data_IF_568688750122
#
_entry.id   IF_568688750122
#
_cell.length_a   1.000
_cell.length_b   1.000
_cell.length_c   1.000
_cell.angle_alpha   90.00
_cell.angle_beta   90.00
_cell.angle_gamma   90.00
#
_symmetry.space_group_name_H-M   'P 1'
#
loop_
_entity.id
_entity.type
_entity.pdbx_description
1 polymer ?
#
# COMPACT_ATOMS: atom_id res chain seq x y z
N UNK A 1 4.97 18.77 -23.41
CA UNK A 1 5.30 19.47 -21.64
C UNK A 1 4.80 18.13 -21.16
N UNK A 2 4.14 17.28 -21.43
CA UNK A 2 3.89 15.91 -20.88
C UNK A 2 5.64 15.06 -20.55
N UNK A 3 6.28 15.09 -21.45
CA UNK A 3 7.52 14.24 -21.37
C UNK A 3 8.31 14.72 -20.46
N UNK A 4 9.02 15.89 -20.40
CA UNK A 4 9.40 16.58 -19.15
C UNK A 4 9.12 16.24 -17.47
N UNK A 5 7.79 16.69 -17.61
CA UNK A 5 7.12 16.07 -16.12
C UNK A 5 7.55 14.83 -15.98
N UNK A 6 7.20 13.85 -16.75
CA UNK A 6 7.49 12.23 -16.36
C UNK A 6 8.84 11.77 -15.96
N UNK A 7 9.66 12.50 -17.32
CA UNK A 7 11.52 12.20 -16.63
C UNK A 7 11.32 13.42 -15.21
N UNK A 8 10.89 14.48 -15.33
CA UNK A 8 11.21 15.02 -13.13
C UNK A 8 10.60 14.17 -12.25
N UNK A 9 9.38 13.80 -12.48
CA UNK A 9 9.14 12.52 -11.25
C UNK A 9 10.16 11.41 -11.35
N UNK A 10 10.38 11.29 -12.37
CA UNK A 10 10.93 9.90 -12.68
C UNK A 10 12.10 10.03 -11.98
N UNK A 11 12.95 10.80 -12.11
CA UNK A 11 14.25 11.67 -11.54
C UNK A 11 14.21 11.54 -10.23
N UNK A 12 12.77 12.36 -9.70
CA UNK A 12 12.63 12.62 -8.15
C UNK A 12 12.56 11.56 -6.98
N UNK A 13 11.63 10.54 -8.11
CA UNK A 13 11.92 9.16 -7.53
C UNK A 13 12.61 8.71 -6.89
N UNK A 14 13.80 8.55 -8.14
CA UNK A 14 15.19 7.74 -7.94
C UNK A 14 16.13 8.99 -6.97
N UNK A 15 15.92 9.59 -7.01
CA UNK A 15 16.76 10.55 -6.10
C UNK A 15 16.53 10.44 -4.49
N UNK A 16 14.60 10.44 -4.28
CA UNK A 16 13.89 10.40 -3.00
C UNK A 16 14.41 8.97 -2.72
N UNK A 17 13.96 7.68 -3.51
CA UNK A 17 14.09 6.40 -3.08
C UNK A 17 15.55 6.04 -2.78
N UNK A 18 16.52 6.40 -3.02
CA UNK A 18 17.85 6.39 -3.19
C UNK A 18 18.20 6.99 -1.78
N UNK A 19 17.75 8.04 -1.22
CA UNK A 19 18.27 8.83 -0.26
C UNK A 19 17.20 8.62 1.09
N UNK A 20 15.89 7.99 0.72
CA UNK A 20 15.31 7.05 1.72
C UNK A 20 16.07 5.77 1.87
N UNK A 21 17.30 5.27 1.58
CA UNK A 21 17.46 4.09 2.22
C UNK A 21 18.48 4.60 3.62
N UNK A 22 18.71 3.79 4.11
CA UNK A 22 19.36 3.64 5.80
C UNK A 22 21.12 4.04 5.05
N UNK A 23 21.31 3.55 4.02
CA UNK A 23 22.81 4.52 3.82
C UNK A 23 23.08 6.00 3.87
N UNK A 24 21.90 6.64 3.66
CA UNK A 24 22.11 8.44 3.56
C UNK A 24 22.13 8.39 5.35
N UNK A 25 21.62 8.07 6.18
CA UNK A 25 22.11 8.16 7.36
C UNK A 25 23.53 8.15 7.98
N UNK A 26 24.11 6.84 7.40
CA UNK A 26 25.33 6.78 7.08
C UNK A 26 26.54 7.67 6.71
N UNK A 27 26.26 7.96 5.55
CA UNK A 27 26.91 8.94 4.99
C UNK A 27 26.81 10.24 5.31
N UNK A 28 25.68 10.73 5.82
CA UNK A 28 25.52 12.43 6.37
C UNK A 28 26.24 12.00 8.26
N UNK A 29 26.15 10.64 8.58
CA UNK A 29 26.92 10.89 9.74
C UNK A 29 28.25 11.00 9.63
N UNK A 30 29.04 10.16 8.53
CA UNK A 30 30.42 10.38 7.97
C UNK A 30 30.79 11.69 7.71
N UNK A 31 29.95 12.59 6.80
CA UNK A 31 30.19 14.03 6.34
C UNK A 31 29.99 14.44 7.59
N UNK A 32 29.00 14.62 8.70
CA UNK A 32 28.75 15.55 9.86
C UNK A 32 30.36 15.20 11.02
N UNK A 33 30.79 14.16 11.45
CA UNK A 33 31.82 13.67 11.87
C UNK A 33 33.06 14.71 11.10
N UNK A 34 33.35 14.48 9.78
CA UNK A 34 34.85 15.05 8.99
C UNK A 34 34.60 16.51 9.79
N UNK A 35 32.96 17.28 9.87
CA UNK A 35 33.37 18.68 10.29
C UNK A 35 33.54 19.03 11.80
N UNK A 36 33.13 18.02 12.69
CA UNK A 36 33.49 17.98 13.82
C UNK A 36 34.55 18.25 14.37
N UNK A 37 36.01 17.82 13.93
CA UNK A 37 37.49 18.36 13.82
C UNK A 37 37.27 20.18 14.01
N UNK A 38 36.70 20.96 12.98
CA UNK A 38 36.74 22.19 12.68
C UNK A 38 35.46 23.29 14.26
N UNK A 39 34.61 22.01 15.11
CA UNK A 39 33.93 23.25 16.12
C UNK A 39 34.65 23.06 17.50
N UNK A 40 35.53 21.44 17.24
CA UNK A 40 36.14 21.57 18.61
C UNK A 40 37.54 22.91 18.55
N UNK A 41 38.05 22.77 16.67
CA UNK A 41 39.44 23.95 17.21
C UNK A 41 38.84 25.11 17.89
N UNK A 42 37.46 25.55 17.90
CA UNK A 42 36.91 26.45 18.29
C UNK A 42 36.98 26.89 19.76
N UNK A 43 37.26 25.98 20.11
CA UNK A 43 37.80 25.53 22.12
C UNK A 43 36.27 26.20 23.00
N UNK A 44 35.13 26.42 22.05
CA UNK A 44 33.89 27.12 22.88
C UNK A 44 33.07 25.75 22.89
N UNK A 45 32.31 26.00 24.09
CA UNK A 45 31.39 24.42 24.16
C UNK A 45 30.02 24.64 23.60
N UNK A 46 29.84 25.79 23.58
CA UNK A 46 28.33 26.62 22.73
C UNK A 46 28.61 26.03 21.74
N UNK A 47 29.80 26.48 20.41
CA UNK A 47 30.36 25.97 19.35
C UNK A 47 29.81 24.53 19.28
N UNK A 48 30.33 23.73 19.80
CA UNK A 48 30.17 22.59 19.87
C UNK A 48 28.84 21.81 20.05
N UNK A 49 27.69 22.17 21.24
CA UNK A 49 26.72 22.09 21.25
C UNK A 49 25.97 22.47 20.47
N UNK A 50 25.86 23.57 19.83
CA UNK A 50 25.19 23.89 18.86
C UNK A 50 25.55 23.39 16.81
N UNK A 51 26.95 22.70 16.76
CA UNK A 51 27.54 21.66 16.01
C UNK A 51 26.57 20.41 15.55
N UNK A 52 26.15 19.95 17.37
CA UNK A 52 25.67 18.85 17.57
C UNK A 52 24.10 18.67 16.83
N UNK A 53 23.42 19.35 17.67
CA UNK A 53 22.52 20.12 17.58
C UNK A 53 22.11 20.40 16.35
N UNK A 54 22.67 20.94 15.23
CA UNK A 54 22.04 21.55 14.37
C UNK A 54 22.74 21.01 13.25
N UNK A 55 24.14 20.84 13.26
CA UNK A 55 24.93 20.62 11.86
C UNK A 55 24.42 19.02 11.85
N UNK A 56 24.70 18.06 13.29
CA UNK A 56 24.91 16.86 13.21
C UNK A 56 22.99 16.17 13.01
N UNK A 57 22.64 16.64 14.68
CA UNK A 57 21.08 16.28 14.67
C UNK A 57 20.38 16.94 13.53
N UNK A 58 20.63 17.83 13.06
CA UNK A 58 19.04 18.14 11.72
C UNK A 58 18.98 17.33 10.48
N UNK A 59 20.68 17.30 9.68
CA UNK A 59 21.07 16.46 8.77
C UNK A 59 20.48 15.12 8.88
N UNK A 60 21.12 14.17 9.94
CA UNK A 60 21.04 12.70 10.14
C UNK A 60 19.28 12.38 10.45
N UNK A 61 18.85 13.44 11.61
CA UNK A 61 16.84 13.13 11.93
C UNK A 61 16.46 13.35 10.38
N UNK A 62 16.45 14.52 9.55
CA UNK A 62 15.87 14.31 8.50
C UNK A 62 16.27 13.10 7.60
N UNK A 63 17.11 12.54 7.61
CA UNK A 63 17.30 11.43 6.38
C UNK A 63 17.02 10.26 7.35
N UNK A 64 16.66 10.01 8.69
CA UNK A 64 16.08 9.16 9.17
C UNK A 64 14.88 9.04 9.26
N UNK A 65 14.18 9.77 9.35
CA UNK A 65 12.64 10.43 8.89
C UNK A 65 12.01 9.73 7.72
N UNK A 66 12.92 10.12 6.55
CA UNK A 66 12.65 9.83 5.52
C UNK A 66 12.73 8.20 5.29
N UNK A 67 13.78 8.06 5.91
CA UNK A 67 13.69 6.38 5.35
C UNK A 67 12.59 5.65 6.36
N UNK A 68 12.25 6.22 7.70
CA UNK A 68 11.54 5.53 8.35
C UNK A 68 9.89 5.39 7.83
N UNK A 69 9.73 6.52 7.11
CA UNK A 69 8.35 7.09 5.84
C UNK A 69 8.54 6.02 5.33
N UNK A 70 9.57 5.79 4.42
CA UNK A 70 9.46 5.03 3.27
C UNK A 70 9.51 3.23 3.46
N UNK A 71 9.64 2.77 5.05
CA UNK A 71 10.14 1.53 5.39
C UNK A 71 8.11 1.40 5.83
N UNK A 72 7.33 2.40 6.33
CA UNK A 72 6.03 2.18 6.70
C UNK A 72 5.14 2.14 5.63
N UNK A 73 5.69 3.31 4.44
CA UNK A 73 4.64 2.97 3.31
C UNK A 73 4.56 1.86 2.33
N UNK A 74 5.89 1.18 2.58
CA UNK A 74 6.20 -0.55 2.10
C UNK A 74 5.16 -1.82 2.65
N UNK A 75 5.00 -1.35 4.00
CA UNK A 75 4.59 -2.20 4.56
C UNK A 75 2.99 -2.19 4.42
N UNK A 76 2.11 -0.60 4.17
CA UNK A 76 1.01 0.00 3.57
C UNK A 76 0.92 -0.54 2.60
N UNK A 77 1.60 -0.63 1.57
CA UNK A 77 1.47 -1.45 0.40
C UNK A 77 1.51 -3.00 0.11
N UNK A 78 1.82 -3.28 0.91
CA UNK A 78 2.02 -4.98 0.84
C UNK A 78 0.68 -5.24 1.56
N UNK A 79 0.57 -4.69 3.10
CA UNK A 79 -1.29 -4.45 3.31
C UNK A 79 -2.44 -4.39 1.60
N UNK A 80 -2.34 -3.29 1.36
CA UNK A 80 -3.37 -3.43 -0.01
C UNK A 80 -3.34 -3.94 -0.78
N UNK A 81 -2.15 -4.49 -0.99
CA UNK A 81 -1.86 -5.45 -2.04
C UNK A 81 -2.75 -7.24 -1.39
N UNK A 82 -2.21 -6.89 -0.33
CA UNK A 82 -2.85 -8.76 0.51
C UNK A 82 -4.64 -8.17 0.52
N UNK A 83 -5.03 -7.36 0.91
CA UNK A 83 -6.24 -6.85 1.18
C UNK A 83 -7.19 -6.93 -0.31
N UNK A 84 -6.13 -6.22 -1.27
CA UNK A 84 -7.22 -6.09 -2.68
C UNK A 84 -6.94 -7.62 -3.12
N UNK A 85 -6.29 -8.84 -2.89
CA UNK A 85 -6.33 -10.18 -3.80
C UNK A 85 -7.68 -10.62 -2.58
N UNK A 86 -7.42 -10.57 -1.33
CA UNK A 86 -8.33 -11.08 -0.74
C UNK A 86 -9.67 -10.85 -0.96
N UNK A 87 -10.36 -9.06 -1.15
CA UNK A 87 -11.49 -8.87 -1.75
C UNK A 87 -11.74 -9.30 -3.04
N UNK A 88 -10.97 -9.62 -4.02
CA UNK A 88 -11.14 -10.29 -5.34
C UNK A 88 -11.50 -11.68 -5.40
N UNK A 89 -11.03 -12.67 -4.45
CA UNK A 89 -11.62 -13.84 -4.23
C UNK A 89 -12.73 -13.79 -3.48
N UNK A 90 -12.97 -13.36 -2.55
CA UNK A 90 -14.40 -13.04 -1.57
C UNK A 90 -15.09 -12.69 -3.16
N UNK A 91 -15.09 -11.86 -4.25
CA UNK A 91 -15.77 -11.25 -5.00
C UNK A 91 -16.32 -12.11 -6.03
N UNK A 92 -15.69 -13.41 -5.87
CA UNK A 92 -15.36 -14.18 -7.01
C UNK A 92 -16.69 -15.37 -6.65
N UNK A 93 -16.04 -16.08 -5.07
CA UNK A 93 -16.99 -16.82 -4.20
C UNK A 93 -18.42 -16.24 -4.02
N UNK A 94 -18.58 -14.63 -4.13
CA UNK A 94 -20.07 -14.25 -4.09
C UNK A 94 -21.11 -14.11 -5.45
N UNK A 95 -19.59 -14.27 -6.31
CA UNK A 95 -20.43 -14.69 -7.52
C UNK A 95 -20.91 -15.87 -8.30
N UNK A 96 -20.40 -17.18 -8.24
CA UNK A 96 -20.11 -18.03 -7.91
C UNK A 96 -21.62 -18.27 -6.66
N UNK A 97 -21.97 -18.14 -5.94
CA UNK A 97 -22.71 -18.66 -4.60
C UNK A 97 -24.03 -17.39 -5.62
N UNK A 98 -24.02 -16.49 -6.11
CA UNK A 98 -25.12 -16.04 -7.38
C UNK A 98 -25.80 -16.82 -8.00
N UNK A 99 -24.91 -17.29 -8.97
CA UNK A 99 -25.09 -18.04 -9.82
C UNK A 99 -25.52 -19.39 -9.74
N UNK A 100 -24.81 -20.13 -8.90
CA UNK A 100 -25.74 -21.41 -8.16
C UNK A 100 -26.79 -21.07 -7.70
N UNK A 101 -27.37 -19.66 -7.01
CA UNK A 101 -28.57 -19.28 -6.24
C UNK A 101 -29.28 -18.93 -7.57
N UNK A 102 -29.19 -18.80 -8.40
CA UNK A 102 -29.98 -18.43 -9.64
C UNK A 102 -30.58 -20.01 -10.29
N UNK A 103 -30.04 -20.86 -10.32
CA UNK A 103 -29.90 -22.30 -11.22
C UNK A 103 -30.68 -22.57 -9.63
N UNK A 104 -30.56 -23.14 -8.62
CA UNK A 104 -31.36 -23.70 -7.70
C UNK A 104 -33.45 -22.50 -8.06
N UNK A 105 -32.82 -21.92 -8.26
CA UNK A 105 -34.59 -20.73 -8.42
C UNK A 105 -35.12 -21.36 -9.71
N UNK A 106 -34.12 -21.56 -10.63
CA UNK A 106 -35.03 -22.08 -12.01
C UNK A 106 -34.97 -23.14 -12.20
N UNK A 107 -34.73 -24.26 -11.44
CA UNK A 107 -34.78 -25.50 -11.21
C UNK A 107 -36.04 -25.76 -10.09
N UNK A 108 -36.25 -24.85 -9.41
CA UNK A 108 -37.60 -24.76 -8.32
C UNK A 108 -38.91 -24.45 -9.11
N UNK A 109 -38.79 -23.13 -10.01
CA UNK A 109 -39.39 -22.53 -11.05
C UNK A 109 -40.12 -24.24 -12.04
N UNK A 110 -39.53 -24.90 -12.72
CA UNK A 110 -39.41 -26.04 -13.27
C UNK A 110 -40.42 -26.68 -12.98
N UNK A 111 -40.01 -27.21 -11.31
CA UNK A 111 -40.42 -27.92 -10.85
C UNK A 111 -41.89 -27.09 -10.36
N UNK A 112 -42.37 -26.45 -9.99
CA UNK A 112 -43.47 -25.47 -9.69
C UNK A 112 -44.44 -25.57 -11.37
N UNK A 113 -43.61 -25.28 -12.35
CA UNK A 113 -44.43 -25.29 -13.21
C UNK A 113 -45.09 -26.66 -14.13
N UNK A 114 -44.21 -27.62 -13.75
CA UNK A 114 -44.95 -29.26 -13.90
C UNK A 114 -45.63 -29.44 -12.45
N UNK A 115 -45.91 -29.65 -11.94
CA UNK A 115 -46.63 -29.91 -9.95
C UNK A 115 -48.45 -28.82 -11.21
N UNK A 116 -48.19 -27.80 -11.56
CA UNK A 116 -49.21 -27.08 -11.85
C UNK A 116 -49.78 -27.81 -13.37
N UNK A 117 -49.02 -28.45 -14.07
CA UNK A 117 -49.59 -29.00 -14.97
C UNK A 117 -50.47 -29.98 -14.57
N UNK A 118 -49.52 -31.09 -13.54
CA UNK A 118 -50.24 -32.35 -12.94
C UNK A 118 -51.73 -32.13 -12.49
N UNK A 119 -51.70 -30.67 -12.23
CA UNK A 119 -52.68 -30.46 -11.01
C UNK A 119 -54.03 -30.37 -12.06
N UNK A 120 -53.71 -29.41 -13.54
CA UNK A 120 -54.22 -28.84 -13.99
C UNK A 120 -55.38 -30.59 -14.92
N UNK A 121 -54.06 -31.31 -15.46
CA UNK A 121 -54.33 -32.98 -16.01
C UNK A 121 -55.28 -33.42 -15.00
N UNK A 122 -55.02 -33.07 -14.02
CA UNK A 122 -56.13 -33.81 -13.20
C UNK A 122 -57.22 -33.45 -13.19
N UNK A 123 -57.43 -32.30 -12.79
CA UNK A 123 -58.96 -31.60 -12.68
C UNK A 123 -59.15 -31.88 -14.08
N UNK A 124 -59.26 -31.93 -15.52
CA UNK A 124 -59.71 -32.27 -16.69
C UNK A 124 -59.97 -33.84 -16.82
N UNK A 125 -59.55 -34.65 -15.73
CA UNK A 125 -59.84 -36.46 -15.92
C UNK A 125 -61.05 -36.59 -15.09
N UNK A 126 -61.51 -35.26 -13.72
CA UNK A 126 -61.79 -35.58 -13.12
C UNK A 126 -63.65 -34.80 -13.16
N UNK A 127 -63.01 -34.24 -14.10
CA UNK A 127 -64.55 -33.61 -14.88
C UNK A 127 -65.15 -34.24 -16.18
#
# INVERSE_FOLDING_TARGET
MNSIRKLNERIAVRITSAVATMWCAYFFTIIAVISLPSAIKSGNVIVIVSWVAQTFLQLVLLSIIMVGQSVSSKSVEMKINETHSASLGEFELAKEARELATQELRELKEISEEIHRIIRDLEQKVS
#
